data_IF_589309286716
#
_entry.id   IF_589309286716
#
_cell.length_a   1.000
_cell.length_b   1.000
_cell.length_c   1.000
_cell.angle_alpha   90.00
_cell.angle_beta   90.00
_cell.angle_gamma   90.00
#
_symmetry.space_group_name_H-M   'P 1'
#
loop_
_entity.id
_entity.type
_entity.pdbx_description
1 polymer ?
#
# COMPACT_ATOMS: atom_id res chain seq x y z
N UNK A 1 80.90 -25.20 -0.94
CA UNK A 1 81.47 -25.98 -0.41
C UNK A 1 80.91 -26.00 0.98
N UNK A 2 81.18 -27.59 1.68
CA UNK A 2 80.78 -27.59 3.26
C UNK A 2 82.17 -26.78 4.22
N UNK A 3 81.19 -26.57 5.69
CA UNK A 3 81.85 -27.08 6.62
C UNK A 3 81.42 -26.48 7.93
N UNK A 4 80.57 -26.72 8.72
CA UNK A 4 80.57 -28.07 9.82
C UNK A 4 81.08 -26.67 11.29
N UNK A 5 80.55 -26.79 12.16
CA UNK A 5 79.92 -27.54 13.18
C UNK A 5 80.50 -27.46 14.81
N UNK A 6 79.61 -27.15 15.83
CA UNK A 6 79.88 -27.36 16.95
C UNK A 6 79.27 -26.55 17.99
N UNK A 7 78.00 -27.44 18.61
CA UNK A 7 77.81 -27.99 19.87
C UNK A 7 78.06 -27.45 20.83
N UNK A 8 77.09 -27.09 21.90
CA UNK A 8 76.52 -27.36 23.31
C UNK A 8 75.61 -27.49 23.65
N UNK A 9 75.02 -28.54 24.00
CA UNK A 9 75.50 -29.43 25.35
C UNK A 9 74.04 -29.21 26.58
N UNK A 10 73.46 -29.44 26.54
CA UNK A 10 71.80 -30.18 27.94
C UNK A 10 72.54 -29.50 29.14
N UNK A 11 71.99 -29.94 30.29
CA UNK A 11 70.76 -30.68 30.70
C UNK A 11 69.27 -29.97 31.15
N UNK A 12 68.46 -30.76 31.41
CA UNK A 12 67.08 -30.88 32.07
C UNK A 12 67.20 -30.76 33.15
N UNK A 13 66.16 -30.72 34.03
CA UNK A 13 65.68 -30.62 35.38
C UNK A 13 64.22 -30.42 35.76
N UNK A 14 63.15 -31.19 35.74
CA UNK A 14 62.21 -31.28 36.76
C UNK A 14 61.75 -30.31 37.13
N UNK A 15 60.17 -30.14 36.93
CA UNK A 15 58.99 -30.51 37.35
C UNK A 15 58.60 -30.07 38.93
N UNK A 16 57.51 -29.15 38.83
CA UNK A 16 56.44 -29.38 40.07
C UNK A 16 55.54 -28.25 39.83
N UNK A 17 54.21 -28.74 39.65
CA UNK A 17 52.80 -28.71 40.33
C UNK A 17 52.60 -26.83 41.16
N UNK A 18 52.53 -25.82 40.58
CA UNK A 18 51.25 -25.23 41.54
C UNK A 18 50.12 -25.09 40.61
N UNK A 19 48.52 -25.30 40.77
CA UNK A 19 47.59 -25.64 40.19
C UNK A 19 47.06 -23.95 40.64
N UNK A 20 47.03 -23.11 39.52
CA UNK A 20 46.22 -21.77 39.86
C UNK A 20 44.60 -22.38 38.88
N UNK A 21 44.01 -22.13 39.79
CA UNK A 21 42.19 -22.64 39.79
C UNK A 21 42.03 -21.35 38.64
N UNK A 22 41.75 -21.43 37.65
CA UNK A 22 40.86 -20.92 36.58
C UNK A 22 39.10 -21.19 36.90
N UNK A 23 38.68 -20.06 37.75
CA UNK A 23 37.19 -19.66 37.93
C UNK A 23 36.67 -19.32 36.69
N UNK A 24 36.54 -20.07 35.73
CA UNK A 24 35.84 -19.85 34.61
C UNK A 24 34.37 -19.61 35.13
N UNK A 25 34.27 -18.19 34.78
CA UNK A 25 32.59 -17.40 35.36
C UNK A 25 32.33 -17.86 34.00
N UNK A 26 31.39 -19.08 33.07
CA UNK A 26 30.70 -18.83 32.11
C UNK A 26 29.80 -18.40 32.42
N UNK A 27 29.20 -17.14 32.33
CA UNK A 27 28.31 -16.57 31.68
C UNK A 27 27.83 -16.93 30.69
N UNK A 28 26.82 -18.22 30.55
CA UNK A 28 26.10 -18.02 29.73
C UNK A 28 25.52 -17.05 28.93
N UNK A 29 25.64 -16.19 27.90
CA UNK A 29 25.09 -15.44 27.08
C UNK A 29 23.71 -15.94 26.62
N UNK A 30 22.75 -16.39 27.16
CA UNK A 30 22.04 -16.85 26.50
C UNK A 30 21.61 -15.55 25.62
N UNK A 31 21.60 -16.17 24.11
CA UNK A 31 21.17 -15.19 22.59
C UNK A 31 19.72 -14.71 23.44
N UNK A 32 20.16 -13.14 23.61
CA UNK A 32 18.99 -12.71 23.42
C UNK A 32 18.07 -12.62 22.15
N UNK A 33 17.04 -13.62 22.06
CA UNK A 33 16.32 -13.49 20.78
C UNK A 33 15.65 -12.10 20.65
N UNK A 34 16.46 -11.33 19.96
CA UNK A 34 15.76 -10.17 19.75
C UNK A 34 15.21 -10.13 18.44
N UNK A 35 13.81 -10.52 19.11
CA UNK A 35 12.67 -10.67 18.07
C UNK A 35 12.71 -9.63 17.14
N UNK A 36 12.21 -9.39 15.94
CA UNK A 36 12.26 -8.30 14.92
C UNK A 36 11.00 -7.34 15.18
N UNK A 37 10.46 -6.40 15.76
CA UNK A 37 9.29 -5.82 15.78
C UNK A 37 8.58 -5.52 13.86
N UNK A 38 7.25 -5.76 14.12
CA UNK A 38 6.98 -6.00 12.71
C UNK A 38 7.01 -4.34 12.06
N UNK A 39 7.53 -4.51 10.99
CA UNK A 39 8.06 -3.13 10.29
C UNK A 39 6.35 -2.71 9.85
N UNK A 40 5.88 -1.48 9.98
CA UNK A 40 4.68 -0.69 9.45
C UNK A 40 5.13 0.09 8.10
N UNK A 41 4.56 0.17 6.95
CA UNK A 41 4.81 1.07 5.95
C UNK A 41 3.52 1.10 5.28
N UNK A 42 3.99 2.20 4.73
CA UNK A 42 2.77 2.63 3.69
C UNK A 42 1.31 2.65 4.14
N UNK A 43 1.13 3.60 5.40
CA UNK A 43 0.22 3.56 6.55
C UNK A 43 -0.86 4.75 5.89
N UNK A 44 -1.68 4.66 5.68
CA UNK A 44 -2.92 6.19 4.70
C UNK A 44 -4.46 5.69 5.63
N UNK A 45 -4.43 6.69 5.37
CA UNK A 45 -6.32 7.14 6.09
C UNK A 45 -6.99 6.97 4.25
N UNK A 46 -8.19 6.11 4.53
CA UNK A 46 -9.19 5.88 3.37
C UNK A 46 -10.58 5.72 3.98
N UNK A 47 -11.40 6.39 3.23
CA UNK A 47 -12.96 5.65 3.50
C UNK A 47 -13.43 6.56 4.82
N UNK A 48 -13.10 7.42 4.71
CA UNK A 48 -13.40 8.68 5.41
C UNK A 48 -14.93 9.29 4.97
N UNK A 49 -15.71 9.19 6.21
CA UNK A 49 -17.12 9.54 6.50
C UNK A 49 -17.31 10.07 7.37
N UNK A 50 -18.87 10.69 7.92
CA UNK A 50 -18.88 11.55 8.80
C UNK A 50 -19.11 10.76 10.30
N UNK A 51 -18.41 9.84 10.16
CA UNK A 51 -19.08 9.15 11.76
C UNK A 51 -17.78 7.80 11.52
N UNK A 52 -16.75 7.45 10.93
CA UNK A 52 -15.92 6.38 10.53
C UNK A 52 -15.08 6.64 9.74
N UNK A 53 -13.56 6.23 9.94
CA UNK A 53 -12.82 6.15 8.61
C UNK A 53 -11.96 4.84 8.48
N UNK A 54 -11.02 4.45 7.37
CA UNK A 54 -10.38 3.54 7.77
C UNK A 54 -8.70 3.94 7.75
N UNK A 55 -7.87 2.87 8.25
CA UNK A 55 -6.49 3.09 8.57
C UNK A 55 -5.98 1.85 7.16
N UNK A 56 -5.35 1.90 6.16
CA UNK A 56 -4.90 0.70 5.66
C UNK A 56 -3.01 0.93 5.63
N UNK A 57 -2.27 -0.22 5.75
CA UNK A 57 -0.74 -0.66 6.30
C UNK A 57 -0.54 -1.65 5.28
N UNK A 58 0.81 -1.78 4.69
CA UNK A 58 1.67 -2.96 4.80
C UNK A 58 2.63 -3.24 5.92
N UNK A 59 2.93 -4.57 6.06
CA UNK A 59 3.58 -5.32 6.98
C UNK A 59 4.29 -6.16 6.91
N UNK A 60 5.54 -6.74 6.85
CA UNK A 60 6.55 -7.63 6.62
C UNK A 60 6.25 -9.18 7.28
N UNK A 61 5.15 -9.20 7.75
CA UNK A 61 4.66 -10.29 8.77
C UNK A 61 3.42 -10.55 9.08
N UNK A 62 2.73 -11.66 8.76
CA UNK A 62 1.65 -11.81 9.07
C UNK A 62 1.56 -11.35 10.49
N UNK A 63 0.37 -10.53 10.59
CA UNK A 63 -0.13 -9.87 12.05
C UNK A 63 -1.90 -9.73 12.56
N UNK A 64 -1.58 -9.16 13.51
CA UNK A 64 -3.17 -8.76 13.75
C UNK A 64 -3.13 -7.34 13.72
N UNK A 65 -3.86 -6.78 12.97
CA UNK A 65 -4.24 -5.08 12.91
C UNK A 65 -5.25 -4.66 13.53
N UNK A 66 -4.98 -3.84 14.65
CA UNK A 66 -5.22 -2.33 15.15
C UNK A 66 -4.53 -1.42 15.34
N UNK A 67 -5.61 -0.26 15.25
CA UNK A 67 -5.50 0.96 15.32
C UNK A 67 -5.38 1.72 16.82
N UNK A 68 -4.41 2.76 17.74
CA UNK A 68 -4.96 4.13 17.73
C UNK A 68 -5.84 5.00 17.69
N UNK A 69 -6.70 5.57 18.65
CA UNK A 69 -6.98 6.65 18.46
C UNK A 69 -7.03 7.69 19.30
N UNK A 70 -6.75 8.90 19.28
CA UNK A 70 -6.87 9.99 20.16
C UNK A 70 -7.47 11.18 19.86
N UNK A 71 -7.63 12.57 20.94
CA UNK A 71 -8.58 13.79 19.94
C UNK A 71 -7.32 14.74 20.03
N UNK A 72 -6.09 14.43 20.65
CA UNK A 72 -4.91 15.94 19.81
C UNK A 72 -3.80 14.44 19.55
N UNK A 73 -2.80 15.14 18.70
CA UNK A 73 -1.64 15.36 17.95
C UNK A 73 -0.71 14.93 19.46
N UNK A 74 -1.01 15.02 20.56
CA UNK A 74 0.13 14.83 21.73
C UNK A 74 0.25 13.73 22.27
N UNK A 75 -0.93 12.49 21.72
CA UNK A 75 -1.50 11.57 22.33
C UNK A 75 -1.76 11.38 23.48
N UNK A 76 -2.18 12.63 24.13
CA UNK A 76 -2.59 12.31 25.50
C UNK A 76 -3.59 11.78 25.95
N UNK A 77 -5.10 12.30 24.92
CA UNK A 77 -6.05 11.73 25.45
C UNK A 77 -6.64 10.61 24.33
N UNK A 78 -6.11 9.44 24.49
CA UNK A 78 -6.55 8.32 23.62
C UNK A 78 -8.02 7.88 23.89
N UNK A 79 -8.96 7.59 22.94
CA UNK A 79 -10.20 6.83 22.61
C UNK A 79 -10.64 5.93 22.08
N UNK A 80 -9.75 5.18 21.60
CA UNK A 80 -9.87 3.61 21.33
C UNK A 80 -10.46 2.72 21.95
N UNK A 81 -11.08 2.87 23.23
CA UNK A 81 -11.73 2.23 23.79
C UNK A 81 -13.08 2.94 23.61
N UNK A 82 -13.26 3.99 23.51
CA UNK A 82 -14.73 4.62 22.95
C UNK A 82 -15.64 5.08 21.85
N UNK A 83 -14.42 4.08 20.94
CA UNK A 83 -14.75 3.95 19.37
C UNK A 83 -15.00 2.47 19.12
N UNK A 84 -15.19 1.79 17.92
CA UNK A 84 -15.67 0.54 17.42
C UNK A 84 -14.54 0.58 16.59
N UNK A 85 -13.81 -0.20 16.61
CA UNK A 85 -12.60 -0.79 16.20
C UNK A 85 -13.05 -2.02 15.30
N UNK A 86 -13.34 -1.91 14.12
CA UNK A 86 -13.13 -3.58 13.48
C UNK A 86 -12.16 -3.83 12.07
N UNK A 87 -11.58 -4.76 12.81
CA UNK A 87 -10.72 -5.29 11.99
C UNK A 87 -10.76 -5.89 10.29
N UNK A 88 -10.38 -5.62 9.68
CA UNK A 88 -10.66 -6.42 7.92
C UNK A 88 -11.45 -6.16 8.16
N UNK A 89 -12.08 -4.61 7.44
CA UNK A 89 -13.89 -4.50 7.33
C UNK A 89 -14.01 -4.92 5.82
N UNK A 90 -14.81 -5.50 5.32
CA UNK A 90 -15.84 -5.96 4.41
C UNK A 90 -14.92 -6.90 3.12
N UNK A 91 -14.00 -7.64 4.00
CA UNK A 91 -13.66 -8.73 3.26
C UNK A 91 -14.34 -10.41 3.88
N UNK A 92 -14.49 -11.05 3.03
CA UNK A 92 -14.59 -12.67 3.10
C UNK A 92 -13.53 -12.93 4.09
N UNK A 93 -14.16 -14.48 5.27
CA UNK A 93 -12.74 -15.18 5.80
C UNK A 93 -11.53 -15.54 4.45
N UNK A 94 -11.60 -15.95 3.21
CA UNK A 94 -10.44 -16.25 2.47
C UNK A 94 -9.65 -15.11 1.96
N UNK A 95 -10.14 -13.59 1.77
CA UNK A 95 -9.42 -12.61 1.63
C UNK A 95 -8.69 -11.98 2.29
N UNK A 96 -9.30 -12.40 4.16
CA UNK A 96 -9.01 -11.97 5.21
C UNK A 96 -7.07 -12.95 5.41
N UNK A 97 -7.66 -13.97 5.28
CA UNK A 97 -6.55 -14.53 5.64
C UNK A 97 -5.93 -14.69 4.88
N UNK A 98 -6.05 -14.27 2.75
CA UNK A 98 -5.04 -13.97 2.75
C UNK A 98 -4.07 -12.70 2.53
N UNK A 99 -5.07 -11.56 2.93
CA UNK A 99 -3.99 -10.22 3.17
C UNK A 99 -3.33 -10.31 4.42
N UNK A 100 -3.71 -11.08 5.38
CA UNK A 100 -2.79 -11.21 6.82
C UNK A 100 -1.10 -11.60 6.12
N UNK A 101 -1.88 -12.85 5.63
CA UNK A 101 -0.49 -13.45 4.79
C UNK A 101 0.35 -12.68 3.81
N UNK A 102 -0.25 -11.89 3.54
CA UNK A 102 0.68 -10.88 2.66
C UNK A 102 1.03 -9.81 3.46
N UNK A 103 0.99 -10.21 4.68
CA UNK A 103 0.76 -8.05 5.58
C UNK A 103 0.07 -7.01 5.23
N UNK A 104 -1.07 -7.04 4.24
CA UNK A 104 -1.92 -6.37 4.06
C UNK A 104 -3.10 -6.19 5.14
N UNK A 105 -3.25 -4.92 5.88
CA UNK A 105 -3.95 -4.55 6.58
C UNK A 105 -5.08 -3.53 6.56
N UNK A 106 -6.30 -3.66 7.22
CA UNK A 106 -7.34 -2.95 7.06
C UNK A 106 -7.98 -2.32 8.22
N UNK A 107 -8.39 -1.48 8.76
CA UNK A 107 -8.91 -1.43 9.71
C UNK A 107 -10.28 -0.35 9.89
N UNK A 108 -11.51 -0.12 10.19
CA UNK A 108 -12.44 1.02 10.36
C UNK A 108 -12.55 0.85 11.81
N UNK A 109 -12.45 2.48 11.69
CA UNK A 109 -12.99 3.08 13.21
C UNK A 109 -13.89 3.52 13.48
N UNK A 110 -15.16 4.07 13.93
CA UNK A 110 -16.33 3.70 13.89
C UNK A 110 -16.88 4.39 15.16
N UNK A 111 -17.95 5.08 15.27
CA UNK A 111 -18.27 5.77 16.43
C UNK A 111 -18.08 7.18 16.50
N UNK A 112 -17.52 8.04 15.48
CA UNK A 112 -17.10 9.47 15.28
C UNK A 112 -18.01 10.31 15.42
N UNK A 113 -17.71 11.77 15.88
CA UNK A 113 -18.27 13.15 15.58
C UNK A 113 -18.02 13.59 14.07
N UNK A 114 -19.19 14.26 13.42
CA UNK A 114 -18.62 14.67 12.61
C UNK A 114 -18.27 16.15 12.30
N UNK A 115 -17.34 16.41 11.38
CA UNK A 115 -16.50 17.84 11.31
C UNK A 115 -15.36 17.54 12.46
N UNK A 116 -14.69 16.44 13.01
CA UNK A 116 -14.17 16.40 14.12
C UNK A 116 -12.65 16.31 13.79
N UNK A 117 -11.40 16.56 14.39
CA UNK A 117 -10.59 16.02 13.90
C UNK A 117 -10.11 14.66 15.16
N UNK A 118 -9.72 13.48 14.81
CA UNK A 118 -8.89 12.76 15.35
C UNK A 118 -7.64 12.52 15.02
N UNK A 119 -6.59 11.86 15.49
CA UNK A 119 -5.46 11.63 15.65
C UNK A 119 -5.42 9.76 15.43
N UNK A 120 -4.76 8.86 14.75
CA UNK A 120 -4.72 7.31 14.83
C UNK A 120 -3.51 7.06 14.32
N UNK A 121 -2.83 5.90 14.89
CA UNK A 121 -1.68 4.94 14.16
C UNK A 121 -2.29 3.61 14.17
N UNK A 122 -1.57 3.31 13.26
CA UNK A 122 -1.97 1.69 13.07
C UNK A 122 -0.77 0.96 14.35
N UNK A 123 -1.29 -0.13 14.35
CA UNK A 123 -0.93 -1.09 15.61
C UNK A 123 -0.72 -2.13 15.20
N UNK A 124 0.37 -2.86 15.13
CA UNK A 124 0.91 -3.86 14.26
C UNK A 124 1.45 -5.26 15.16
N UNK A 125 0.54 -6.40 15.44
CA UNK A 125 0.92 -7.00 16.54
C UNK A 125 1.64 -8.72 16.05
N UNK A 126 2.54 -8.97 16.28
CA UNK A 126 2.87 -10.28 15.67
C UNK A 126 2.38 -11.26 16.91
N UNK A 127 1.58 -12.16 15.87
CA UNK A 127 0.73 -13.65 16.34
C UNK A 127 1.50 -13.95 17.45
N UNK A 128 2.89 -14.64 16.55
CA UNK A 128 4.17 -15.74 17.50
C UNK A 128 4.45 -14.94 18.39
N UNK A 129 4.40 -13.79 18.59
CA UNK A 129 4.68 -13.19 19.78
C UNK A 129 3.96 -11.85 19.95
N UNK A 130 2.93 -11.75 20.96
CA UNK A 130 2.27 -10.39 20.88
C UNK A 130 2.62 -9.29 21.71
N UNK A 131 4.55 -9.79 22.31
CA UNK A 131 4.56 -8.51 22.91
C UNK A 131 5.64 -7.53 21.49
N UNK A 132 5.89 -8.28 20.69
CA UNK A 132 6.33 -7.80 19.83
C UNK A 132 5.53 -6.97 18.94
N UNK A 133 5.41 -5.72 19.05
CA UNK A 133 4.40 -4.47 18.09
C UNK A 133 5.09 -3.42 17.79
N UNK A 134 4.55 -3.05 16.45
CA UNK A 134 5.30 -2.29 15.49
C UNK A 134 3.97 -1.06 15.76
N UNK A 135 4.52 -0.16 15.82
CA UNK A 135 3.73 1.14 15.34
C UNK A 135 3.88 2.47 14.21
N UNK A 136 2.77 2.95 13.60
CA UNK A 136 3.03 3.99 12.90
C UNK A 136 3.13 5.36 13.35
N UNK A 137 3.63 6.27 12.62
CA UNK A 137 3.49 7.97 12.68
C UNK A 137 1.97 8.03 12.93
N UNK A 138 1.66 9.02 13.60
CA UNK A 138 0.57 9.43 14.18
C UNK A 138 -0.04 9.90 12.29
N UNK A 139 -1.19 10.12 12.45
CA UNK A 139 -1.51 10.81 11.72
C UNK A 139 -3.26 11.43 11.57
N UNK A 140 -3.33 12.60 11.18
CA UNK A 140 -4.63 13.58 11.15
C UNK A 140 -5.79 13.03 10.70
N UNK A 141 -7.00 12.85 10.60
CA UNK A 141 -8.22 12.56 10.54
C UNK A 141 -9.31 13.61 10.95
N UNK A 142 -9.60 13.87 9.51
CA UNK A 142 -10.98 15.35 9.92
C UNK A 142 -12.19 14.02 9.12
N UNK A 143 -12.63 13.80 9.60
CA UNK A 143 -14.12 13.08 10.10
C UNK A 143 -15.07 14.51 8.98
N UNK A 144 -15.78 13.87 7.30
CA UNK A 144 -16.65 14.46 7.09
C UNK A 144 -17.75 15.23 7.94
N UNK A 145 -18.33 16.24 7.28
CA UNK A 145 -19.28 17.25 7.73
C UNK A 145 -20.76 17.23 7.99
N UNK A 146 -21.65 16.33 6.51
CA UNK A 146 -22.51 16.17 6.68
C UNK A 146 -22.75 14.63 5.01
N UNK A 147 -23.55 14.15 4.94
CA UNK A 147 -23.70 13.56 3.76
C UNK A 147 -25.03 14.23 2.99
N UNK A 148 -24.73 14.50 1.74
CA UNK A 148 -25.59 15.41 1.10
C UNK A 148 -26.58 14.25 -0.06
N UNK A 149 -27.36 13.91 0.19
CA UNK A 149 -28.44 12.57 -0.58
C UNK A 149 -29.11 13.69 -1.94
N UNK A 150 -28.63 14.71 -2.16
CA UNK A 150 -29.81 15.27 -2.90
C UNK A 150 -28.72 17.02 -3.44
N UNK A 151 -29.15 17.16 -4.36
CA UNK A 151 -28.42 18.27 -5.46
C UNK A 151 -29.50 18.94 -5.82
N UNK A 152 -29.38 20.77 -6.12
CA UNK A 152 -30.23 21.15 -7.42
C UNK A 152 -29.08 21.57 -8.66
N UNK A 153 -29.92 20.63 -9.66
CA UNK A 153 -29.13 20.72 -10.90
C UNK A 153 -30.74 21.26 -11.88
N UNK A 154 -30.18 22.33 -12.27
CA UNK A 154 -31.22 22.73 -13.19
C UNK A 154 -32.36 22.92 -13.31
N UNK A 155 -32.50 23.41 -11.39
CA UNK A 155 -33.76 23.73 -11.08
C UNK A 155 -34.85 22.66 -10.65
N UNK A 156 -34.23 21.53 -10.69
CA UNK A 156 -34.70 20.35 -9.74
C UNK A 156 -33.74 20.28 -8.90
N UNK A 157 -34.54 19.63 -7.68
CA UNK A 157 -33.66 18.34 -6.68
C UNK A 157 -33.27 16.91 -7.38
N UNK A 158 -32.08 16.61 -7.72
CA UNK A 158 -31.41 15.30 -8.12
C UNK A 158 -31.03 14.47 -7.38
N UNK A 159 -31.37 13.01 -6.85
CA UNK A 159 -30.53 12.51 -6.35
C UNK A 159 -29.10 12.57 -6.26
N UNK A 160 -28.02 12.02 -5.76
CA UNK A 160 -26.76 11.88 -5.56
C UNK A 160 -26.45 10.74 -5.37
N UNK A 161 -25.68 10.14 -6.90
CA UNK A 161 -25.48 9.10 -6.81
C UNK A 161 -24.30 9.14 -7.81
N UNK A 162 -22.74 8.44 -6.45
CA UNK A 162 -21.82 8.02 -7.35
C UNK A 162 -21.94 6.40 -8.15
N UNK A 163 -21.46 6.19 -8.80
CA UNK A 163 -21.50 4.85 -9.10
C UNK A 163 -20.27 3.78 -8.76
N UNK A 164 -20.10 2.31 -8.98
CA UNK A 164 -19.24 1.84 -8.32
C UNK A 164 -17.72 1.49 -9.29
N UNK A 165 -16.59 1.80 -9.12
CA UNK A 165 -15.63 1.58 -9.89
C UNK A 165 -15.14 0.14 -9.81
N UNK A 166 -14.69 -0.40 -10.62
CA UNK A 166 -14.24 -1.89 -10.52
C UNK A 166 -12.85 -1.92 -11.48
N UNK A 167 -11.84 -2.59 -10.44
CA UNK A 167 -10.28 -2.49 -10.94
C UNK A 167 -9.69 -3.74 -10.47
N UNK A 168 -8.90 -4.52 -11.45
CA UNK A 168 -7.97 -5.67 -11.40
C UNK A 168 -6.37 -4.90 -10.66
N UNK A 169 -6.44 -5.08 -9.82
CA UNK A 169 -5.38 -5.26 -9.27
C UNK A 169 -4.07 -5.74 -9.53
N UNK A 170 -4.21 -6.45 -10.57
CA UNK A 170 -3.34 -7.45 -10.92
C UNK A 170 -3.08 -7.94 -12.71
N UNK A 171 -2.30 -7.56 -13.48
CA UNK A 171 -1.64 -7.89 -14.61
C UNK A 171 -0.71 -9.23 -14.42
N UNK A 172 -0.88 -10.40 -13.93
CA UNK A 172 -0.30 -11.90 -14.54
C UNK A 172 0.77 -11.66 -16.26
N UNK A 173 2.05 -11.85 -16.29
CA UNK A 173 2.30 -12.70 -17.21
C UNK A 173 2.01 -14.53 -17.12
N UNK A 174 1.36 -14.92 -18.44
CA UNK A 174 0.38 -16.39 -18.62
C UNK A 174 0.31 -16.96 -17.48
N UNK A 175 1.58 -17.60 -16.44
CA UNK A 175 1.88 -18.61 -15.64
C UNK A 175 1.98 -18.55 -14.09
N UNK A 176 1.39 -17.60 -13.36
CA UNK A 176 1.36 -17.66 -12.26
C UNK A 176 -0.33 -17.73 -11.27
N UNK A 177 -0.63 -18.05 -10.05
CA UNK A 177 -1.37 -18.41 -9.68
C UNK A 177 -2.52 -18.07 -9.55
N UNK A 178 -4.17 -18.83 -9.33
CA UNK A 178 -5.23 -18.57 -10.28
C UNK A 178 -5.70 -17.55 -9.40
N UNK A 179 -5.36 -17.30 -8.63
CA UNK A 179 -5.84 -15.60 -7.64
C UNK A 179 -4.48 -15.12 -6.88
N UNK A 180 -3.71 -14.14 -8.15
CA UNK A 180 -2.54 -13.28 -7.85
C UNK A 180 -2.82 -11.66 -6.84
N UNK A 181 -3.72 -11.20 -6.90
CA UNK A 181 -4.30 -10.35 -6.35
C UNK A 181 -4.79 -10.44 -4.81
N UNK A 182 -5.08 -11.45 -4.37
CA UNK A 182 -6.32 -12.46 -3.16
C UNK A 182 -5.52 -11.44 -2.21
N UNK A 183 -6.43 -10.50 -1.42
CA UNK A 183 -6.43 -10.18 -0.61
C UNK A 183 -5.41 -8.66 -0.33
N UNK A 184 -5.22 -8.43 -1.64
CA UNK A 184 -4.38 -6.70 -2.00
C UNK A 184 -5.46 -5.71 -1.86
N UNK A 185 -5.19 -4.62 -1.60
CA UNK A 185 -5.99 -3.23 -0.98
C UNK A 185 -5.78 -2.71 -2.40
N UNK A 186 -7.32 -2.10 -3.43
CA UNK A 186 -6.90 -1.15 -4.47
C UNK A 186 -7.77 0.30 -3.93
N UNK A 187 -6.92 1.27 -3.91
CA UNK A 187 -7.28 2.42 -3.10
C UNK A 187 -7.67 3.42 -4.60
N UNK A 188 -8.61 4.54 -4.14
CA UNK A 188 -9.22 5.13 -5.66
C UNK A 188 -8.78 6.50 -5.05
N UNK A 189 -8.00 7.80 -5.33
CA UNK A 189 -7.64 8.68 -5.18
C UNK A 189 -8.56 10.04 -6.78
N UNK A 190 -9.20 10.11 -5.67
CA UNK A 190 -10.09 11.46 -7.15
C UNK A 190 -9.49 12.82 -6.69
N UNK A 191 -9.15 13.93 -7.36
CA UNK A 191 -9.12 14.98 -7.10
C UNK A 191 -9.86 16.17 -6.09
N UNK A 192 -11.48 15.61 -6.48
CA UNK A 192 -12.17 15.92 -5.98
C UNK A 192 -12.71 15.76 -4.65
N UNK A 193 -11.75 14.56 -3.93
CA UNK A 193 -12.13 13.94 -2.51
C UNK A 193 -10.86 14.42 -1.75
N UNK A 194 -11.33 14.65 -0.32
CA UNK A 194 -9.82 14.84 1.02
C UNK A 194 -9.45 13.46 0.96
N UNK A 195 -10.09 12.77 0.99
CA UNK A 195 -9.47 11.32 0.98
C UNK A 195 -10.13 9.86 0.62
N UNK A 196 -8.81 9.45 -0.06
CA UNK A 196 -9.50 7.94 -1.14
C UNK A 196 -10.23 7.58 -0.32
N UNK A 197 -11.15 6.32 -1.10
CA UNK A 197 -11.92 5.16 -0.97
C UNK A 197 -10.88 3.91 -0.84
N UNK A 198 -10.92 2.66 -0.48
CA UNK A 198 -10.21 1.61 -0.33
C UNK A 198 -11.23 0.45 -0.85
N UNK A 199 -11.01 -0.95 -1.20
CA UNK A 199 -11.08 -1.89 -1.34
C UNK A 199 -10.36 -3.19 -1.72
N UNK A 200 -10.84 -3.70 -0.45
CA UNK A 200 -9.82 -5.37 -0.74
C UNK A 200 -10.35 -6.24 -2.58
N UNK A 201 -9.35 -6.60 -2.92
CA UNK A 201 -9.01 -7.65 -4.38
C UNK A 201 -10.57 -8.48 -3.48
N UNK A 202 -11.27 -8.94 -4.17
CA UNK A 202 -12.60 -9.71 -4.59
C UNK A 202 -13.73 -9.39 -3.12
N UNK A 203 -13.55 -8.28 -2.62
CA UNK A 203 -14.94 -7.44 -1.94
C UNK A 203 -16.05 -6.92 -3.32
N UNK A 204 -16.74 -8.11 -3.42
CA UNK A 204 -17.96 -7.74 -4.52
C UNK A 204 -17.69 -8.37 -5.70
N UNK A 205 -16.31 -9.34 -5.83
CA UNK A 205 -16.11 -9.59 -7.31
C UNK A 205 -15.16 -10.89 -7.19
N UNK A 206 -14.92 -11.57 -8.08
CA UNK A 206 -13.61 -12.48 -8.32
C UNK A 206 -12.17 -11.90 -8.15
N UNK A 207 -11.29 -12.57 -7.47
CA UNK A 207 -9.61 -11.97 -7.04
C UNK A 207 -9.64 -12.59 -8.99
N UNK A 208 -8.34 -11.10 -9.74
CA UNK A 208 -8.10 -9.74 -8.49
C UNK A 208 -8.89 -8.40 -8.40
N UNK A 209 -9.87 -8.74 -9.08
CA UNK A 209 -10.80 -7.36 -9.53
C UNK A 209 -11.15 -6.95 -7.44
N UNK A 210 -11.02 -5.80 -7.59
CA UNK A 210 -11.44 -4.91 -6.51
C UNK A 210 -12.93 -3.95 -6.75
N UNK A 211 -13.64 -3.47 -6.14
CA UNK A 211 -14.80 -2.79 -6.60
C UNK A 211 -14.74 -1.79 -4.98
N UNK A 212 -14.82 -0.57 -5.61
CA UNK A 212 -15.37 0.72 -4.95
C UNK A 212 -16.22 1.66 -4.89
N UNK A 213 -16.94 1.60 -3.90
CA UNK A 213 -18.55 2.04 -3.84
C UNK A 213 -17.62 3.91 -3.78
N UNK A 214 -17.98 4.51 -4.66
CA UNK A 214 -17.81 6.01 -4.50
C UNK A 214 -18.60 6.98 -4.40
N UNK A 215 -19.61 6.40 -3.26
CA UNK A 215 -20.92 7.27 -2.84
C UNK A 215 -20.51 7.64 -1.27
N UNK A 216 -18.84 7.29 -0.91
CA UNK A 216 -18.25 7.44 0.17
C UNK A 216 -16.95 8.53 -0.61
N UNK A 217 -17.24 9.44 -1.12
CA UNK A 217 -16.30 10.30 -1.60
C UNK A 217 -17.14 11.70 -0.96
N UNK A 218 -16.04 11.83 -0.37
CA UNK A 218 -16.30 13.34 0.53
C UNK A 218 -14.91 14.87 -0.04
N UNK A 219 -15.76 15.38 -0.52
CA UNK A 219 -15.20 16.75 -1.31
C UNK A 219 -14.57 17.61 0.34
N UNK A 220 -13.70 18.39 -0.03
CA UNK A 220 -12.46 19.37 0.51
C UNK A 220 -13.21 20.03 1.44
N UNK A 221 -14.60 20.75 1.73
CA UNK A 221 -15.53 21.23 2.18
C UNK A 221 -16.37 20.21 3.28
N UNK A 222 -15.71 19.09 3.05
CA UNK A 222 -16.63 17.75 3.90
C UNK A 222 -17.96 16.89 3.72
N UNK A 223 -18.20 17.61 2.44
CA UNK A 223 -19.62 17.29 2.31
C UNK A 223 -19.71 16.03 1.03
N UNK A 224 -20.56 15.87 1.19
CA UNK A 224 -20.56 14.57 -0.12
C UNK A 224 -20.13 15.00 -1.69
N UNK A 225 -19.11 14.62 -2.33
CA UNK A 225 -18.73 15.03 -3.22
C UNK A 225 -18.79 13.97 -4.93
N UNK A 226 -19.35 14.61 -6.04
CA UNK A 226 -19.74 13.61 -6.90
C UNK A 226 -18.67 13.33 -7.94
N UNK A 227 -17.92 12.63 -8.76
CA UNK A 227 -17.66 12.28 -9.16
C UNK A 227 -18.18 12.79 -10.96
N UNK A 228 -17.86 13.82 -11.63
CA UNK A 228 -18.24 14.06 -12.62
C UNK A 228 -17.94 12.99 -14.07
N UNK A 229 -17.03 12.60 -14.33
CA UNK A 229 -16.87 12.01 -15.44
C UNK A 229 -15.63 12.17 -16.23
N UNK A 230 -14.62 11.72 -16.80
CA UNK A 230 -13.83 12.47 -17.13
C UNK A 230 -12.88 12.69 -16.96
N UNK A 231 -13.08 13.19 -14.96
CA UNK A 231 -11.65 13.23 -14.29
C UNK A 231 -10.53 12.10 -14.34
N UNK A 232 -9.22 12.83 -13.99
CA UNK A 232 -8.32 11.95 -13.31
C UNK A 232 -8.50 11.73 -12.63
N UNK A 233 -8.54 10.40 -12.24
CA UNK A 233 -8.34 9.39 -11.07
C UNK A 233 -7.25 8.66 -11.08
N UNK A 234 -6.27 8.64 -9.79
CA UNK A 234 -5.27 7.21 -9.39
C UNK A 234 -5.59 6.28 -8.38
N UNK A 235 -5.56 4.97 -9.16
CA UNK A 235 -5.57 3.92 -8.10
C UNK A 235 -4.51 3.50 -8.10
N UNK A 236 -4.41 3.29 -6.50
CA UNK A 236 -2.98 2.51 -6.10
C UNK A 236 -3.60 1.21 -5.67
N UNK A 237 -2.41 0.05 -5.96
CA UNK A 237 -2.71 -1.31 -5.83
C UNK A 237 -1.44 -1.39 -3.98
N UNK A 238 -2.14 -1.58 -3.48
CA UNK A 238 -1.09 -2.18 -2.19
C UNK A 238 -1.18 -4.02 -1.93
N UNK A 239 0.77 -3.65 -2.48
CA UNK A 239 0.96 -5.41 -2.60
C UNK A 239 1.92 -5.56 -1.53
N UNK A 240 1.60 -6.38 0.00
CA UNK A 240 2.01 -6.35 1.19
C UNK A 240 2.99 -7.96 0.94
N UNK A 241 3.16 -8.48 0.24
CA UNK A 241 4.09 -9.14 -0.33
C UNK A 241 5.87 -8.94 -0.61
N UNK A 242 5.44 -7.49 -1.17
CA UNK A 242 6.55 -7.25 -1.52
C UNK A 242 6.60 -5.63 -1.41
N UNK A 243 6.31 -5.52 -0.22
CA UNK A 243 5.80 -3.99 0.63
C UNK A 243 5.77 -3.00 -0.19
N UNK A 244 5.40 -2.96 -1.40
CA UNK A 244 5.28 -2.23 -3.25
C UNK A 244 3.72 -1.46 -2.94
N UNK A 245 3.65 -0.44 -3.38
CA UNK A 245 2.70 0.34 -4.35
C UNK A 245 2.52 0.29 -5.76
N UNK A 246 1.61 0.20 -6.32
CA UNK A 246 1.42 0.05 -8.10
C UNK A 246 0.67 1.39 -7.93
N UNK A 247 1.22 2.32 -9.12
CA UNK A 247 0.52 3.77 -9.38
C UNK A 247 -0.11 3.22 -10.93
N UNK A 248 -1.43 3.31 -10.78
CA UNK A 248 -2.58 3.11 -12.57
C UNK A 248 -3.24 4.94 -12.31
N UNK A 249 -2.87 5.57 -13.44
CA UNK A 249 -3.60 6.72 -13.56
C UNK A 249 -4.84 6.22 -14.56
N UNK A 250 -5.97 6.76 -14.30
CA UNK A 250 -7.20 6.21 -15.43
C UNK A 250 -8.31 7.65 -15.39
N UNK A 251 -9.02 7.61 -16.15
CA UNK A 251 -10.06 8.59 -16.39
C UNK A 251 -11.14 8.03 -15.90
N UNK A 252 -12.14 9.07 -14.75
CA UNK A 252 -13.47 8.71 -14.37
C UNK A 252 -14.64 8.44 -15.65
N UNK A 253 -14.78 7.42 -15.93
CA UNK A 253 -16.00 7.63 -16.65
C UNK A 253 -16.99 8.11 -16.91
N UNK A 254 -17.66 8.73 -17.91
CA UNK A 254 -18.31 9.78 -17.82
C UNK A 254 -20.79 8.97 -17.08
N UNK A 255 -20.68 9.78 -16.58
CA UNK A 255 -22.61 9.41 -16.15
C UNK A 255 -23.18 8.55 -16.89
N UNK A 256 -24.67 7.39 -16.69
CA UNK A 256 -25.02 6.98 -17.37
C UNK A 256 -23.88 5.67 -17.69
N UNK A 257 -23.60 5.21 -17.60
CA UNK A 257 -23.28 3.74 -17.98
C UNK A 257 -22.22 3.10 -16.74
N UNK A 258 -22.40 1.92 -16.49
CA UNK A 258 -21.52 1.33 -15.47
C UNK A 258 -19.90 2.30 -15.25
N UNK A 259 -19.69 2.33 -14.15
CA UNK A 259 -18.23 2.75 -14.09
C UNK A 259 -17.52 1.83 -14.40
N UNK A 260 -17.24 1.42 -15.56
CA UNK A 260 -15.67 0.47 -16.16
C UNK A 260 -14.88 1.26 -15.82
N UNK A 261 -13.53 1.42 -15.12
CA UNK A 261 -12.42 1.80 -15.20
C UNK A 261 -11.71 1.92 -16.72
N UNK A 262 -11.88 2.53 -17.20
CA UNK A 262 -11.35 2.53 -18.66
C UNK A 262 -10.22 2.31 -18.63
N UNK A 263 -10.48 0.71 -19.59
CA UNK A 263 -8.84 0.39 -19.99
C UNK A 263 -8.15 1.66 -20.68
N UNK A 264 -6.91 1.56 -20.38
CA UNK A 264 -5.62 2.80 -20.99
C UNK A 264 -6.21 2.79 -22.79
N UNK A 265 -6.26 3.92 -22.54
CA UNK A 265 -7.30 4.73 -24.25
C UNK A 265 -6.02 4.25 -25.39
N UNK A 266 -6.63 3.00 -25.96
CA UNK A 266 -5.67 3.03 -27.04
C UNK A 266 -5.20 3.81 -28.42
N UNK A 267 -4.68 4.31 -28.39
CA UNK A 267 -3.71 5.25 -28.92
C UNK A 267 -2.74 6.80 -28.44
N UNK A 268 -3.05 6.64 -27.19
CA UNK A 268 -2.45 7.94 -25.97
C UNK A 268 -2.14 7.01 -24.95
N UNK A 269 -0.28 5.99 -25.20
CA UNK A 269 0.12 5.45 -24.13
C UNK A 269 1.10 6.27 -23.44
N UNK A 270 1.31 7.45 -24.16
CA UNK A 270 2.30 8.33 -23.59
C UNK A 270 2.11 9.23 -22.59
N UNK A 271 0.66 9.42 -22.67
CA UNK A 271 0.54 10.76 -21.33
C UNK A 271 -0.24 9.75 -20.84
N UNK A 272 0.98 9.88 -19.58
CA UNK A 272 1.02 8.69 -18.09
C UNK A 272 -0.03 9.04 -17.21
N UNK A 273 0.40 10.25 -16.96
CA UNK A 273 -0.10 11.11 -15.89
C UNK A 273 -1.35 11.96 -16.57
N UNK A 274 -2.02 11.35 -17.67
CA UNK A 274 -3.44 12.23 -18.59
C UNK A 274 -3.38 13.62 -17.73
N UNK A 275 -2.47 14.49 -18.01
CA UNK A 275 -2.45 16.06 -18.12
C UNK A 275 -3.06 16.10 -19.91
N UNK A 276 -2.93 15.52 -20.63
CA UNK A 276 -3.46 16.11 -22.32
C UNK A 276 -2.39 16.24 -23.10
N UNK A 277 -0.91 16.24 -22.06
CA UNK A 277 0.35 16.38 -22.91
C UNK A 277 1.66 15.46 -23.03
N UNK A 278 2.14 15.17 -23.46
CA UNK A 278 3.34 14.03 -23.45
C UNK A 278 5.21 14.79 -22.84
N UNK A 279 5.23 14.95 -21.84
CA UNK A 279 6.49 16.06 -21.35
C UNK A 279 7.37 15.14 -19.92
N UNK A 280 8.03 15.93 -19.73
CA UNK A 280 8.94 15.52 -18.82
C UNK A 280 8.62 15.02 -17.43
N UNK A 281 7.43 15.22 -17.30
CA UNK A 281 6.54 14.36 -16.04
C UNK A 281 6.51 13.31 -16.25
N UNK A 282 5.41 12.79 -17.44
CA UNK A 282 5.80 11.45 -17.85
C UNK A 282 6.80 10.51 -18.06
N UNK A 283 7.76 11.38 -18.64
CA UNK A 283 9.05 10.88 -18.89
C UNK A 283 9.55 10.18 -17.68
N UNK A 284 9.45 11.22 -16.17
CA UNK A 284 9.77 10.38 -14.71
C UNK A 284 9.00 9.58 -14.51
N UNK A 285 7.86 9.29 -14.72
CA UNK A 285 6.97 8.44 -14.53
C UNK A 285 7.34 7.18 -15.22
N UNK A 286 7.88 7.24 -16.71
CA UNK A 286 8.19 6.01 -17.29
C UNK A 286 9.47 5.79 -16.70
N UNK A 287 10.70 6.46 -16.79
CA UNK A 287 11.55 6.21 -16.06
C UNK A 287 11.93 4.87 -15.06
N UNK A 288 10.71 5.39 -14.06
CA UNK A 288 10.58 4.64 -12.70
C UNK A 288 9.98 3.25 -12.70
N UNK A 289 9.32 3.04 -14.25
CA UNK A 289 9.37 1.67 -14.70
C UNK A 289 10.21 0.96 -16.01
N UNK A 290 11.13 1.51 -16.24
CA UNK A 290 12.38 1.33 -17.26
C UNK A 290 12.95 0.28 -16.49
N UNK A 291 13.36 -1.34 -17.05
CA UNK A 291 13.81 -2.14 -17.03
C UNK A 291 12.51 -3.14 -16.37
N UNK A 292 11.88 -2.86 -15.50
CA UNK A 292 10.77 -3.80 -14.73
C UNK A 292 10.30 -4.84 -15.91
N UNK A 293 10.17 -6.52 -15.25
CA UNK A 293 9.70 -7.31 -15.85
C UNK A 293 8.03 -7.80 -15.01
N UNK A 294 7.75 -8.91 -15.89
CA UNK A 294 6.19 -8.63 -15.10
C UNK A 294 6.79 -9.82 -13.88
N UNK A 295 7.99 -10.57 -13.89
CA UNK A 295 7.94 -11.06 -12.11
C UNK A 295 8.37 -10.05 -11.20
N UNK A 296 8.64 -8.70 -11.56
CA UNK A 296 9.19 -7.49 -10.44
C UNK A 296 8.31 -7.02 -9.70
N UNK A 297 8.03 -6.89 -8.20
CA UNK A 297 7.20 -6.75 -7.31
C UNK A 297 6.49 -5.06 -8.10
N UNK A 298 7.58 -4.10 -8.41
CA UNK A 298 7.40 -2.95 -8.78
C UNK A 298 7.03 -3.03 -10.93
N UNK A 299 6.47 -3.98 -10.96
CA UNK A 299 6.28 -3.77 -12.53
C UNK A 299 4.92 -3.50 -12.62
N UNK A 300 4.90 -2.54 -13.29
CA UNK A 300 3.38 -1.73 -13.74
C UNK A 300 3.43 -2.42 -15.32
N UNK A 301 2.04 -2.91 -15.37
CA UNK A 301 1.70 -3.33 -17.19
C UNK A 301 1.37 -2.00 -18.00
N UNK A 302 1.08 -0.89 -17.14
CA UNK A 302 0.60 -0.27 -18.34
C UNK A 302 1.73 0.77 -18.81
N UNK A 303 3.16 0.65 -18.29
CA UNK A 303 4.09 1.50 -18.63
C UNK A 303 4.70 0.05 -19.95
N UNK A 304 4.18 -0.75 -20.34
CA UNK A 304 4.25 -2.14 -21.54
C UNK A 304 3.52 -1.84 -22.84
N UNK A 305 3.83 -0.90 -23.49
CA UNK A 305 3.80 -0.20 -24.57
C UNK A 305 3.70 -0.79 -25.74
N UNK A 306 4.33 -1.87 -25.83
CA UNK A 306 4.59 -3.29 -26.90
C UNK A 306 4.31 -4.43 -26.51
N UNK A 307 3.31 -5.08 -27.35
CA UNK A 307 3.40 -6.58 -26.82
C UNK A 307 4.21 -7.07 -27.43
N UNK A 308 4.85 -7.80 -26.60
CA UNK A 308 6.39 -8.33 -26.90
C UNK A 308 5.99 -9.77 -26.05
N UNK A 309 6.46 -11.03 -26.32
CA UNK A 309 6.43 -12.14 -24.90
C UNK A 309 7.04 -11.97 -23.86
N UNK A 310 7.61 -11.08 -23.79
CA UNK A 310 8.57 -10.73 -22.40
C UNK A 310 7.86 -10.00 -21.32
N UNK A 311 6.90 -8.96 -21.84
CA UNK A 311 6.23 -8.00 -21.18
C UNK A 311 6.93 -7.00 -20.50
N UNK A 312 8.26 -6.55 -21.31
CA UNK A 312 9.36 -5.95 -20.07
C UNK A 312 9.34 -4.51 -20.55
N UNK A 313 9.67 -3.74 -19.61
CA UNK A 313 9.71 -2.18 -20.28
C UNK A 313 10.51 -2.13 -20.76
N UNK A 314 11.59 -1.64 -22.00
CA UNK A 314 12.33 -1.35 -22.21
C UNK A 314 12.79 -0.40 -23.22
N UNK A 315 14.03 -0.63 -23.78
CA UNK A 315 14.25 0.15 -25.12
C UNK A 315 12.90 0.45 -26.60
N UNK A 316 12.25 -0.32 -26.21
CA UNK A 316 11.15 -0.48 -27.62
C UNK A 316 9.84 0.49 -26.88
N UNK A 317 9.90 0.12 -25.41
CA UNK A 317 8.44 1.21 -24.95
C UNK A 317 9.42 2.31 -24.79
N UNK A 318 10.52 2.48 -24.48
CA UNK A 318 10.99 4.13 -24.73
C UNK A 318 11.22 4.79 -26.21
N UNK A 319 11.49 3.81 -27.20
CA UNK A 319 11.32 4.58 -28.43
C UNK A 319 9.43 4.62 -28.75
N UNK A 320 8.56 4.10 -28.11
CA UNK A 320 7.57 4.35 -28.21
C UNK A 320 7.50 5.64 -27.42
N UNK A 321 7.35 5.91 -26.42
CA UNK A 321 6.88 6.65 -25.79
C UNK A 321 7.46 8.00 -26.39
N UNK A 322 9.17 8.31 -27.05
CA UNK A 322 9.66 8.92 -27.71
C UNK A 322 9.18 9.82 -28.71
N UNK A 323 8.64 8.83 -29.59
CA UNK A 323 7.57 8.93 -30.75
C UNK A 323 6.35 10.38 -30.30
N UNK A 324 6.06 10.19 -29.35
CA UNK A 324 4.72 10.86 -28.66
C UNK A 324 5.08 12.17 -28.25
N UNK A 325 6.16 12.03 -27.65
CA UNK A 325 7.09 12.87 -26.66
C UNK A 325 6.38 14.48 -27.02
N UNK A 326 5.72 15.38 -26.86
CA UNK A 326 6.09 16.74 -27.07
C UNK A 326 4.81 17.22 -27.97
N UNK A 327 3.34 16.17 -27.75
CA UNK A 327 2.24 16.07 -28.09
C UNK A 327 1.71 16.88 -26.98
N UNK A 328 0.54 17.49 -27.56
CA UNK A 328 -0.43 18.25 -26.56
C UNK A 328 -1.67 18.55 -27.05
N UNK A 329 -3.10 18.54 -26.46
CA UNK A 329 -3.80 19.09 -26.77
C UNK A 329 -4.90 17.75 -26.47
N UNK A 330 -4.38 16.58 -26.35
CA UNK A 330 -5.19 15.23 -26.30
C UNK A 330 -6.26 15.31 -25.13
N UNK A 331 -7.21 15.19 -25.86
CA UNK A 331 -8.66 14.80 -24.34
C UNK A 331 -9.38 13.81 -24.84
#
# INVERSE_FOLDING_TARGET
MKNTSALRAWPRLLSLFLTAGLLAAGAAFAPDDAYAVPEVSAVRLTDVTTSSFSVIWMTDVEATPSVDVYTDAAMTNRITDNVRITPMPGADHETVSAAKKKGVMKVMVSGLKPSASYFARAVTADPANASNVGYSAVYEVITASAVIPYKYANGSLTGFFNDIVSFRIYLQPQDADIKPGLGDIVVFESPASRYPISAFARSGSNAPEGIIDLNNIFGNDGLSAEAIGGEKAVLRAYRGTLLSTLLHYRKVAVKDTALKASEPVTGFFADINLDGSVNDDDFILFKGQYRTMPADGSYNPDYNFVDDAGGKVDAREFSRFANEYGRTGIH
#
